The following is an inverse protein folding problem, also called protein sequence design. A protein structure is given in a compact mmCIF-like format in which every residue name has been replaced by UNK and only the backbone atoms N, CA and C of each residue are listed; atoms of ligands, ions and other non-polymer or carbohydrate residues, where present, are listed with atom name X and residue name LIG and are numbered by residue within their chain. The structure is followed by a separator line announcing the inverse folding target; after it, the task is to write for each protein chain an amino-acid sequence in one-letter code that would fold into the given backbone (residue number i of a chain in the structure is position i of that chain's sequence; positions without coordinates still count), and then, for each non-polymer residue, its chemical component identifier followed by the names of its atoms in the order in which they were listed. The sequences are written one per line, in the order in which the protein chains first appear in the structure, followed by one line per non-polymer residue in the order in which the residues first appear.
data_IF_870430549660
#
_entry.id   IF_870430549660
#
_cell.length_a   1.000
_cell.length_b   1.000
_cell.length_c   1.000
_cell.angle_alpha   90.00
_cell.angle_beta   90.00
_cell.angle_gamma   90.00
#
_symmetry.space_group_name_H-M   'P 1'
#
loop_
_entity.id
_entity.type
_entity.pdbx_description
1 polymer ?
#
# COMPACT_ATOMS: atom_id res chain seq x y z
N UNK A 1 -15.68 -16.47 -2.72
CA UNK A 1 -14.88 -16.66 -1.78
C UNK A 1 -15.79 -17.62 -0.68
N UNK A 2 -14.61 -18.55 0.02
CA UNK A 2 -15.26 -19.03 0.93
C UNK A 2 -15.86 -18.73 2.14
N UNK A 3 -17.08 -19.24 2.56
CA UNK A 3 -17.69 -17.74 3.96
C UNK A 3 -16.83 -18.63 4.74
N UNK A 4 -16.81 -19.91 5.24
CA UNK A 4 -15.85 -20.52 6.32
C UNK A 4 -14.74 -20.02 6.70
N UNK A 5 -13.73 -19.65 5.65
CA UNK A 5 -12.64 -19.12 5.65
C UNK A 5 -12.98 -17.64 6.50
N UNK A 6 -13.52 -16.66 5.66
CA UNK A 6 -14.21 -15.54 6.07
C UNK A 6 -14.87 -15.59 7.68
N UNK A 7 -15.79 -16.25 8.05
CA UNK A 7 -16.05 -16.43 9.31
C UNK A 7 -15.07 -16.80 10.27
N UNK A 8 -14.16 -17.82 10.25
CA UNK A 8 -13.27 -18.07 10.86
C UNK A 8 -11.90 -16.87 10.88
N UNK A 9 -11.58 -16.33 10.06
CA UNK A 9 -10.43 -15.40 10.32
C UNK A 9 -11.34 -14.04 11.06
N UNK A 10 -12.54 -13.83 10.68
CA UNK A 10 -13.19 -12.52 11.38
C UNK A 10 -13.47 -13.01 13.17
N UNK A 11 -13.53 -14.53 13.68
CA UNK A 11 -13.45 -14.42 14.68
C UNK A 11 -12.14 -14.91 15.38
N UNK A 12 -11.10 -15.06 14.45
CA UNK A 12 -9.79 -15.03 15.25
C UNK A 12 -9.38 -13.64 15.07
N UNK A 13 -9.77 -12.50 14.33
CA UNK A 13 -9.47 -11.48 14.23
C UNK A 13 -9.64 -10.54 15.54
N UNK A 14 -11.38 -10.23 15.84
CA UNK A 14 -11.61 -10.40 16.90
C UNK A 14 -11.30 -10.33 18.32
N UNK A 15 -10.79 -11.78 18.44
CA UNK A 15 -10.01 -12.23 19.93
C UNK A 15 -8.74 -11.90 19.80
N UNK A 16 -7.80 -11.75 18.62
CA UNK A 16 -7.10 -11.27 19.25
C UNK A 16 -5.98 -9.71 18.58
N UNK A 17 -6.56 -9.19 18.17
CA UNK A 17 -6.48 -7.68 17.74
C UNK A 17 -8.20 -6.80 17.88
N UNK A 18 -7.93 -7.14 19.53
CA UNK A 18 -9.08 -6.11 20.32
C UNK A 18 -9.57 -5.12 19.74
N UNK A 19 -10.32 -4.50 19.34
CA UNK A 19 -10.73 -3.19 18.74
C UNK A 19 -9.49 -2.68 17.27
N UNK A 20 -8.95 -3.20 16.55
CA UNK A 20 -8.01 -2.81 15.60
C UNK A 20 -8.99 -3.38 14.39
N UNK A 21 -9.30 -2.25 13.33
CA UNK A 21 -9.88 -2.26 12.34
C UNK A 21 -8.95 -3.66 11.55
N UNK A 22 -9.49 -4.00 10.83
CA UNK A 22 -9.68 -5.24 9.57
C UNK A 22 -8.20 -4.65 9.17
N UNK A 23 -7.40 -5.62 8.58
CA UNK A 23 -6.25 -5.51 7.71
C UNK A 23 -6.57 -4.97 6.51
N UNK A 24 -5.55 -3.88 5.82
CA UNK A 24 -5.94 -4.15 4.73
C UNK A 24 -4.92 -5.04 3.78
N UNK A 25 -5.80 -5.50 2.90
CA UNK A 25 -5.15 -6.80 1.70
C UNK A 25 -4.14 -6.30 0.70
N UNK A 26 -3.57 -7.10 0.08
CA UNK A 26 -3.09 -6.17 -1.05
C UNK A 26 -2.41 -7.59 -1.94
N UNK A 27 -2.03 -7.67 -3.17
CA UNK A 27 -1.49 -8.66 -4.26
C UNK A 27 -0.51 -7.87 -5.22
N UNK A 28 -0.02 -8.22 -6.25
CA UNK A 28 0.68 -8.25 -7.17
C UNK A 28 -0.16 -8.64 -8.35
N UNK A 29 -0.57 -7.86 -9.41
CA UNK A 29 -0.82 -8.56 -10.55
C UNK A 29 -0.82 -7.25 -11.65
N UNK A 30 -0.98 -7.68 -12.91
CA UNK A 30 -0.60 -7.30 -14.27
C UNK A 30 -2.14 -6.61 -14.29
N UNK A 31 -3.13 -6.73 -14.17
CA UNK A 31 -4.70 -6.29 -14.32
C UNK A 31 -5.50 -5.57 -12.98
N UNK A 32 -6.54 -4.86 -13.46
CA UNK A 32 -6.88 -4.04 -12.43
C UNK A 32 -8.40 -4.91 -12.06
N UNK A 33 -8.79 -5.80 -12.32
CA UNK A 33 -9.76 -7.11 -12.09
C UNK A 33 -10.73 -6.19 -11.35
N UNK A 34 -11.52 -5.09 -12.15
CA UNK A 34 -12.53 -4.45 -11.38
C UNK A 34 -12.02 -3.42 -10.22
N UNK A 35 -11.36 -3.33 -9.81
CA UNK A 35 -9.99 -2.19 -8.97
C UNK A 35 -10.43 -1.22 -9.92
N UNK A 36 -10.30 0.28 -8.77
CA UNK A 36 -10.66 1.85 -9.19
C UNK A 36 -8.97 2.12 -9.79
N UNK A 37 -8.62 1.98 -10.99
CA UNK A 37 -7.02 2.39 -11.53
C UNK A 37 -7.16 4.09 -10.65
N UNK A 38 -5.90 3.55 -10.13
CA UNK A 38 -5.02 4.94 -9.33
C UNK A 38 -4.36 6.23 -10.59
N UNK A 39 -4.32 7.73 -10.91
CA UNK A 39 -4.18 8.11 -11.77
C UNK A 39 -2.73 8.17 -11.26
N UNK A 40 -2.03 8.65 -12.28
CA UNK A 40 -0.60 9.08 -12.47
C UNK A 40 -0.54 10.05 -10.82
N UNK A 41 0.51 10.03 -9.87
CA UNK A 41 0.29 11.63 -9.16
C UNK A 41 0.99 12.89 -10.02
N UNK A 42 0.32 13.79 -9.63
CA UNK A 42 0.72 15.45 -9.98
C UNK A 42 1.89 15.92 -8.87
N UNK A 43 2.87 15.12 -8.47
CA UNK A 43 3.84 15.54 -7.87
C UNK A 43 4.05 14.21 -6.15
N UNK A 44 4.86 15.05 -5.64
CA UNK A 44 5.25 13.96 -4.19
C UNK A 44 3.74 13.98 -3.56
N UNK A 45 3.49 12.59 -3.76
CA UNK A 45 2.02 11.51 -3.15
C UNK A 45 2.55 10.76 -2.84
N UNK A 46 2.77 10.18 -1.37
CA UNK A 46 2.87 8.73 -0.82
C UNK A 46 1.41 7.94 -0.80
N UNK A 47 1.73 6.81 -1.39
CA UNK A 47 1.00 5.15 -1.39
C UNK A 47 -0.20 5.59 0.21
N UNK A 48 0.36 5.82 1.22
CA UNK A 48 -0.58 6.27 2.04
C UNK A 48 -2.00 7.26 2.35
N UNK A 49 -1.77 8.30 1.43
CA UNK A 49 -2.95 9.20 0.94
C UNK A 49 -3.81 8.62 0.49
N UNK A 50 -3.61 7.14 -0.51
CA UNK A 50 -4.67 6.66 -1.18
C UNK A 50 -5.12 5.38 -0.51
N UNK A 51 -4.44 4.87 0.61
CA UNK A 51 -4.87 3.97 1.53
C UNK A 51 -6.03 4.36 2.70
N UNK A 52 -6.45 5.35 2.50
CA UNK A 52 -7.29 5.88 3.62
C UNK A 52 -8.90 5.89 2.55
N UNK A 53 -8.74 5.53 0.94
CA UNK A 53 -9.98 5.25 0.33
C UNK A 53 -9.96 3.71 0.34
N UNK A 54 -8.72 2.68 0.35
CA UNK A 54 -8.96 1.33 0.44
C UNK A 54 -9.50 1.29 1.99
N UNK A 55 -9.33 1.82 3.06
CA UNK A 55 -10.05 1.62 4.43
C UNK A 55 -11.34 1.97 4.08
N UNK A 56 -12.17 2.79 3.38
CA UNK A 56 -13.60 2.54 3.29
C UNK A 56 -14.23 1.06 2.50
N UNK A 57 -13.11 0.30 2.19
CA UNK A 57 -13.93 -0.93 1.29
C UNK A 57 -13.87 -0.52 -0.11
N UNK A 58 -12.95 0.51 -0.83
CA UNK A 58 -12.52 0.30 -1.98
C UNK A 58 -11.32 -0.50 -2.71
N UNK A 59 -11.65 -1.26 -3.81
CA UNK A 59 -10.19 -1.78 -4.16
C UNK A 59 -9.82 -0.76 -4.99
N UNK A 60 -7.71 -0.80 -5.02
CA UNK A 60 -7.41 0.05 -5.94
C UNK A 60 -6.42 -0.76 -6.50
N UNK A 61 -6.41 -0.07 -7.67
CA UNK A 61 -5.16 -0.21 -8.65
C UNK A 61 -4.01 0.58 -8.92
N UNK A 62 -2.82 0.35 -8.64
CA UNK A 62 -1.59 1.20 -8.58
C UNK A 62 -0.59 0.53 -9.74
N UNK A 63 -0.09 1.24 -10.37
CA UNK A 63 1.18 1.34 -11.58
C UNK A 63 2.22 2.31 -10.85
N UNK A 64 3.30 2.14 -11.63
CA UNK A 64 4.71 2.69 -11.50
C UNK A 64 4.25 4.67 -11.45
N UNK A 65 3.57 4.47 -12.18
CA UNK A 65 2.85 5.78 -12.73
C UNK A 65 1.94 6.30 -11.62
N UNK A 66 1.75 5.33 -11.34
CA UNK A 66 0.46 6.20 -9.74
C UNK A 66 1.27 6.73 -8.58
N UNK A 67 2.28 6.00 -8.30
CA UNK A 67 3.34 6.39 -7.24
C UNK A 67 4.35 7.38 -7.41
N UNK A 68 3.65 8.55 -6.73
CA UNK A 68 4.52 9.78 -6.35
C UNK A 68 5.41 9.91 -5.82
N UNK A 69 6.25 9.43 -4.69
CA UNK A 69 6.89 8.98 -4.19
C UNK A 69 8.12 7.97 -4.44
N UNK A 70 9.28 8.20 -4.44
CA UNK A 70 10.51 7.30 -3.92
C UNK A 70 10.47 6.18 -3.12
N UNK A 71 10.32 6.59 -2.23
CA UNK A 71 10.36 5.49 -1.33
C UNK A 71 8.97 4.22 -1.94
N UNK A 72 7.69 5.26 -1.60
CA UNK A 72 6.51 4.25 -2.12
C UNK A 72 6.93 3.17 -3.95
N UNK A 73 7.44 3.66 -4.56
CA UNK A 73 8.08 2.95 -5.93
C UNK A 73 9.17 1.74 -5.45
N UNK A 74 9.96 2.24 -4.35
CA UNK A 74 11.07 1.43 -4.07
C UNK A 74 9.96 0.32 -3.06
N UNK A 75 9.65 0.74 -2.06
CA UNK A 75 9.09 -0.44 -1.00
C UNK A 75 7.68 -1.20 -1.97
N UNK A 76 7.03 -0.55 -2.75
CA UNK A 76 6.21 -1.35 -3.62
C UNK A 76 6.79 -2.06 -4.56
N UNK A 77 7.72 -2.67 -5.03
CA UNK A 77 8.47 -3.12 -5.84
C UNK A 77 8.66 -2.62 -7.43
N UNK A 78 8.51 -1.22 -7.53
CA UNK A 78 8.28 -0.82 -9.01
C UNK A 78 9.62 -0.11 -9.41
N UNK A 79 10.51 -0.08 -8.28
CA UNK A 79 11.73 0.21 -8.82
C UNK A 79 13.18 -0.41 -8.04
N UNK A 80 14.19 -1.00 -8.53
CA UNK A 80 15.26 -1.21 -7.70
C UNK A 80 16.21 -0.14 -7.55
N UNK A 81 15.96 0.95 -8.78
CA UNK A 81 16.66 1.81 -7.86
C UNK A 81 16.82 2.39 -6.58
N UNK A 82 18.25 3.26 -5.73
CA UNK A 82 18.06 3.80 -4.61
C UNK A 82 18.90 5.43 -5.30
N UNK A 83 18.17 6.03 -4.46
CA UNK A 83 19.02 7.70 -4.69
C UNK A 83 20.29 7.30 -4.42
N UNK A 84 21.25 8.31 -3.99
CA UNK A 84 22.56 7.94 -3.15
C UNK A 84 22.57 8.66 -1.65
N UNK A 85 23.02 7.99 -0.78
CA UNK A 85 23.04 7.94 0.48
C UNK A 85 21.56 8.06 1.52
N UNK A 86 20.93 6.87 0.54
CA UNK A 86 19.83 6.27 1.22
C UNK A 86 19.67 6.14 2.60
N UNK A 87 20.46 5.03 2.91
CA UNK A 87 20.48 4.75 4.17
C UNK A 87 20.32 5.85 5.35
N UNK A 88 21.55 6.81 4.81
CA UNK A 88 21.35 8.54 5.94
C UNK A 88 20.05 8.76 5.96
N UNK A 89 19.42 9.11 4.40
CA UNK A 89 18.09 9.51 4.00
C UNK A 89 16.94 8.81 5.24
N UNK A 90 17.39 7.56 5.55
CA UNK A 90 16.09 7.20 6.58
C UNK A 90 16.63 7.29 8.03
N UNK A 91 17.66 7.31 8.44
CA UNK A 91 18.30 6.95 10.02
C UNK A 91 18.30 8.47 10.12
N UNK A 92 19.42 9.05 9.28
CA UNK A 92 19.55 10.09 10.48
C UNK A 92 19.53 11.37 9.62
N UNK A 93 19.01 11.62 8.80
CA UNK A 93 18.92 12.63 7.07
C UNK A 93 20.25 12.58 6.31
N UNK A 94 20.15 13.45 5.30
CA UNK A 94 21.25 13.76 4.32
C UNK A 94 21.78 14.94 5.24
N UNK A 95 23.00 14.58 5.26
CA UNK A 95 24.49 15.94 5.53
C UNK A 95 24.22 16.77 4.61
N UNK A 96 24.08 18.25 4.88
CA UNK A 96 23.60 19.36 4.01
C UNK A 96 25.45 19.48 3.59
#
# INVERSE_FOLDING_TARGET
MDMKIKEKFISYWEKYFNGAELPITFYYTNEARGAEVVKPSSGHRCIFADLCKARTGKSLYFDAESIGCFGGKKYLGFTTEVMENFEYFLSCGIPG
#
